data_IF_385213082274
#
_entry.id   IF_385213082274
#
_cell.length_a   1.000
_cell.length_b   1.000
_cell.length_c   1.000
_cell.angle_alpha   90.00
_cell.angle_beta   90.00
_cell.angle_gamma   90.00
#
_symmetry.space_group_name_H-M   'P 1'
#
loop_
_entity.id
_entity.type
_entity.pdbx_description
1 polymer ?
#
# COMPACT_ATOMS: atom_id res chain seq x y z
N UNK A 1 47.48 -27.44 -67.54
CA UNK A 1 46.56 -28.03 -67.52
C UNK A 1 45.40 -27.65 -66.16
N UNK A 2 44.55 -26.99 -65.93
CA UNK A 2 44.12 -26.11 -65.20
C UNK A 2 42.85 -25.44 -65.96
N UNK A 3 41.66 -25.68 -66.37
CA UNK A 3 40.90 -25.09 -67.37
C UNK A 3 39.45 -26.13 -67.99
N UNK A 4 39.01 -27.13 -67.64
CA UNK A 4 38.22 -27.79 -67.72
C UNK A 4 36.55 -28.73 -66.35
N UNK A 5 37.27 -27.88 -65.40
CA UNK A 5 36.76 -28.58 -64.03
C UNK A 5 35.45 -27.59 -63.37
N UNK A 6 35.58 -26.17 -64.66
CA UNK A 6 34.36 -25.04 -63.93
C UNK A 6 33.26 -24.98 -64.40
N UNK A 7 32.65 -25.79 -65.63
CA UNK A 7 31.67 -25.76 -66.40
C UNK A 7 30.46 -26.88 -65.92
N UNK A 8 31.00 -27.83 -65.54
CA UNK A 8 29.73 -28.40 -64.72
C UNK A 8 28.99 -28.43 -63.84
N UNK A 9 29.72 -27.31 -62.87
CA UNK A 9 29.19 -27.06 -61.46
C UNK A 9 28.19 -26.30 -61.59
N UNK A 10 28.59 -25.09 -62.53
CA UNK A 10 27.53 -23.77 -63.14
C UNK A 10 26.15 -24.68 -63.78
N UNK A 11 26.57 -25.25 -64.32
CA UNK A 11 25.38 -26.06 -65.68
C UNK A 11 24.20 -26.83 -64.22
N UNK A 12 25.02 -27.05 -63.44
CA UNK A 12 23.73 -27.96 -62.27
C UNK A 12 22.61 -26.68 -61.62
N UNK A 13 23.56 -25.80 -61.00
CA UNK A 13 22.78 -25.12 -60.71
C UNK A 13 22.26 -24.25 -61.17
N UNK A 14 22.02 -23.38 -62.50
CA UNK A 14 21.34 -22.85 -63.38
C UNK A 14 19.84 -23.61 -63.61
N UNK A 15 20.19 -24.99 -63.84
CA UNK A 15 18.10 -26.17 -63.48
C UNK A 15 17.41 -26.01 -62.62
N UNK A 16 17.62 -26.05 -61.41
CA UNK A 16 17.33 -26.34 -60.03
C UNK A 16 16.75 -24.81 -59.74
N UNK A 17 16.86 -23.70 -60.27
CA UNK A 17 16.08 -22.35 -59.95
C UNK A 17 14.65 -22.45 -59.97
N UNK A 18 14.29 -22.95 -61.30
CA UNK A 18 13.02 -22.65 -60.95
C UNK A 18 11.94 -23.57 -60.40
N UNK A 19 12.24 -24.53 -60.17
CA UNK A 19 11.57 -26.04 -59.21
C UNK A 19 11.49 -25.68 -57.74
N UNK A 20 12.78 -24.55 -56.83
CA UNK A 20 12.91 -23.57 -55.65
C UNK A 20 11.55 -23.04 -56.02
N UNK A 21 11.31 -21.71 -56.59
CA UNK A 21 10.43 -20.67 -57.00
C UNK A 21 9.18 -21.55 -57.02
N UNK A 22 8.97 -22.42 -57.52
CA UNK A 22 7.52 -22.92 -57.28
C UNK A 22 7.13 -23.66 -56.26
N UNK A 23 8.10 -24.56 -55.61
CA UNK A 23 7.83 -25.19 -54.53
C UNK A 23 7.40 -24.12 -53.40
N UNK A 24 8.42 -22.92 -53.80
CA UNK A 24 8.06 -21.70 -52.48
C UNK A 24 6.70 -20.86 -52.83
N UNK A 25 6.60 -21.20 -53.60
CA UNK A 25 5.39 -19.95 -54.01
C UNK A 25 4.22 -20.78 -53.75
N UNK A 26 3.83 -22.19 -53.63
CA UNK A 26 3.10 -23.27 -53.89
C UNK A 26 2.90 -23.36 -52.09
N UNK A 27 4.03 -23.37 -51.21
CA UNK A 27 4.11 -23.47 -49.89
C UNK A 27 3.75 -21.86 -49.09
N UNK A 28 4.01 -20.77 -50.05
CA UNK A 28 3.24 -19.75 -50.02
C UNK A 28 1.54 -19.62 -49.92
N UNK A 29 1.19 -19.83 -51.12
CA UNK A 29 0.23 -20.40 -51.02
C UNK A 29 -0.85 -21.13 -50.33
N UNK A 30 0.02 -22.11 -49.77
CA UNK A 30 -0.72 -23.25 -49.03
C UNK A 30 -0.65 -22.53 -47.28
N UNK A 31 0.02 -21.50 -46.74
CA UNK A 31 -0.25 -21.15 -45.67
C UNK A 31 -1.50 -19.73 -45.65
N UNK A 32 -1.79 -19.44 -46.90
CA UNK A 32 -2.76 -18.61 -46.80
C UNK A 32 -4.50 -19.25 -47.30
N UNK A 33 -4.57 -20.49 -46.89
CA UNK A 33 -5.73 -21.25 -47.31
C UNK A 33 -6.04 -21.96 -45.50
N UNK A 34 -5.34 -21.66 -44.82
CA UNK A 34 -5.83 -21.84 -43.80
C UNK A 34 -6.00 -21.33 -42.50
N UNK A 35 -6.47 -20.22 -43.10
CA UNK A 35 -7.61 -18.98 -42.30
C UNK A 35 -9.40 -19.05 -43.12
N UNK A 36 -9.91 -19.67 -43.26
CA UNK A 36 -11.11 -19.98 -43.35
C UNK A 36 -12.40 -20.40 -42.74
N UNK A 37 -11.66 -19.85 -41.83
CA UNK A 37 -12.68 -19.74 -40.56
C UNK A 37 -14.30 -19.00 -40.56
N UNK A 38 -15.13 -19.90 -40.79
CA UNK A 38 -16.17 -19.18 -40.88
C UNK A 38 -16.67 -17.91 -40.27
N UNK A 39 -16.99 -16.83 -41.01
CA UNK A 39 -17.70 -15.41 -40.31
C UNK A 39 -19.00 -16.03 -39.93
N UNK A 40 -19.55 -16.51 -38.75
CA UNK A 40 -20.74 -16.37 -38.36
C UNK A 40 -21.17 -14.95 -37.54
N UNK A 41 -22.08 -13.97 -38.44
CA UNK A 41 -22.50 -13.00 -37.66
C UNK A 41 -22.69 -13.43 -36.19
N UNK A 42 -22.26 -13.28 -35.54
CA UNK A 42 -22.75 -12.98 -34.07
C UNK A 42 -23.57 -11.54 -33.86
N UNK A 43 -24.48 -11.65 -33.29
CA UNK A 43 -25.32 -10.51 -32.89
C UNK A 43 -24.49 -9.82 -31.63
N UNK A 44 -24.41 -9.12 -31.48
CA UNK A 44 -23.96 -8.40 -29.77
C UNK A 44 -25.19 -8.41 -29.57
N UNK A 45 -25.67 -9.22 -28.40
CA UNK A 45 -26.23 -9.41 -27.20
C UNK A 45 -25.92 -8.76 -26.32
N UNK A 46 -25.94 -7.66 -26.29
CA UNK A 46 -25.65 -6.66 -24.49
C UNK A 46 -26.43 -7.19 -23.51
N UNK A 47 -25.67 -8.30 -23.49
CA UNK A 47 -25.52 -9.05 -21.50
C UNK A 47 -24.98 -8.11 -20.61
N UNK A 48 -25.96 -7.53 -19.95
CA UNK A 48 -25.22 -7.21 -18.58
C UNK A 48 -24.22 -8.03 -17.71
N UNK A 49 -23.64 -8.42 -17.79
CA UNK A 49 -22.46 -8.82 -17.69
C UNK A 49 -22.11 -8.39 -16.25
N UNK A 50 -22.94 -8.66 -15.13
CA UNK A 50 -21.94 -8.67 -13.74
C UNK A 50 -20.45 -8.42 -13.73
N UNK A 51 -19.92 -7.51 -13.60
CA UNK A 51 -18.37 -7.26 -13.58
C UNK A 51 -17.68 -8.50 -12.71
N UNK A 52 -17.69 -9.39 -12.90
CA UNK A 52 -16.98 -10.86 -12.14
C UNK A 52 -15.51 -10.51 -12.08
N UNK A 53 -15.29 -10.28 -10.61
CA UNK A 53 -13.56 -9.83 -10.30
C UNK A 53 -12.61 -10.99 -10.71
N UNK A 54 -12.38 -10.24 -11.92
CA UNK A 54 -10.71 -10.91 -12.57
C UNK A 54 -9.89 -11.25 -11.74
N UNK A 55 -9.65 -12.45 -11.42
CA UNK A 55 -8.98 -13.25 -10.61
C UNK A 55 -7.08 -13.29 -11.27
N UNK A 56 -6.28 -12.84 -11.61
CA UNK A 56 -5.30 -13.06 -12.16
C UNK A 56 -4.06 -13.71 -11.57
N UNK A 57 -3.73 -15.33 -11.56
CA UNK A 57 -2.42 -15.67 -11.22
C UNK A 57 -1.34 -15.16 -11.03
N UNK A 58 -0.80 -14.37 -10.53
CA UNK A 58 0.63 -13.79 -10.30
C UNK A 58 1.73 -15.01 -9.86
N UNK A 59 2.03 -16.17 -9.14
CA UNK A 59 2.54 -16.93 -8.80
C UNK A 59 1.46 -18.25 -8.02
N UNK A 60 2.76 -19.63 -7.92
CA UNK A 60 1.97 -20.43 -7.47
C UNK A 60 1.03 -20.26 -6.59
N UNK A 61 1.29 -19.31 -5.33
CA UNK A 61 0.01 -19.03 -4.19
C UNK A 61 -0.75 -17.84 -4.48
N UNK A 62 0.13 -17.20 -4.72
CA UNK A 62 -0.60 -16.03 -5.21
C UNK A 62 -1.41 -15.12 -6.20
N UNK A 63 -2.76 -14.60 -6.14
CA UNK A 63 -3.37 -14.56 -7.04
C UNK A 63 -3.80 -12.84 -6.85
N UNK A 64 -3.73 -11.89 -8.16
CA UNK A 64 -4.02 -10.11 -8.05
C UNK A 64 -5.59 -10.52 -8.24
N UNK A 65 -6.28 -9.34 -7.84
CA UNK A 65 -7.83 -9.85 -7.94
C UNK A 65 -7.99 -8.26 -7.97
N UNK A 66 -9.44 -7.58 -8.34
CA UNK A 66 -9.98 -6.45 -8.25
C UNK A 66 -9.86 -5.95 -6.62
N UNK A 67 -9.86 -4.65 -6.58
CA UNK A 67 -9.96 -4.03 -5.16
C UNK A 67 -11.46 -4.23 -4.59
N UNK A 68 -11.54 -4.70 -3.16
CA UNK A 68 -12.97 -4.89 -3.03
C UNK A 68 -13.91 -3.57 -3.36
N UNK A 69 -15.02 -3.90 -3.52
CA UNK A 69 -16.23 -2.80 -4.37
C UNK A 69 -16.54 -1.98 -3.47
N UNK A 70 -16.76 -2.29 -2.09
CA UNK A 70 -16.81 -0.46 -1.61
C UNK A 70 -15.66 0.66 -1.89
N UNK A 71 -14.31 -0.18 -1.61
CA UNK A 71 -13.21 0.84 -2.05
C UNK A 71 -13.34 1.38 -3.64
N UNK A 72 -14.07 0.49 -4.53
CA UNK A 72 -14.06 0.66 -5.96
C UNK A 72 -15.37 2.38 -6.12
N UNK A 73 -16.28 1.48 -4.88
CA UNK A 73 -17.48 3.00 -5.11
C UNK A 73 -16.90 4.02 -4.36
N UNK A 74 -16.01 3.86 -3.21
CA UNK A 74 -15.78 5.48 -3.00
C UNK A 74 -14.37 6.01 -3.92
N UNK A 75 -13.75 5.23 -4.54
CA UNK A 75 -12.81 6.00 -4.96
C UNK A 75 -13.01 7.11 -6.13
N UNK A 76 -14.05 7.00 -6.73
CA UNK A 76 -14.17 8.40 -7.45
C UNK A 76 -14.50 9.69 -7.33
N UNK A 77 -15.00 9.26 -5.61
CA UNK A 77 -15.13 10.64 -4.68
C UNK A 77 -13.87 11.50 -4.84
N UNK A 78 -12.82 11.02 -4.58
CA UNK A 78 -11.06 11.09 -4.35
C UNK A 78 -10.02 11.64 -5.84
N UNK A 79 -10.82 11.02 -6.82
CA UNK A 79 -10.15 10.70 -8.01
C UNK A 79 -9.76 12.52 -8.90
N UNK A 80 -10.67 13.08 -8.03
CA UNK A 80 -10.77 15.11 -8.39
C UNK A 80 -9.87 15.69 -7.77
N UNK A 81 -9.08 14.87 -6.58
CA UNK A 81 -7.91 15.81 -6.11
C UNK A 81 -6.77 15.59 -6.54
N UNK A 82 -5.84 15.98 -6.41
CA UNK A 82 -4.49 16.35 -7.17
C UNK A 82 -3.52 16.87 -5.67
N UNK A 83 -3.48 16.22 -4.65
CA UNK A 83 -2.42 16.84 -3.61
C UNK A 83 -1.34 17.06 -4.10
N UNK A 84 -0.80 18.21 -3.45
CA UNK A 84 0.34 18.95 -3.21
C UNK A 84 1.15 19.31 -2.03
N UNK A 85 2.33 18.43 -1.71
CA UNK A 85 2.73 18.22 -0.50
C UNK A 85 3.52 19.01 -0.25
N UNK A 86 3.68 20.10 0.49
CA UNK A 86 5.51 20.75 0.88
C UNK A 86 5.80 20.41 2.40
N UNK A 87 7.19 19.78 2.60
CA UNK A 87 7.39 19.47 4.00
C UNK A 87 8.22 21.05 4.38
N UNK A 88 7.70 21.85 5.59
CA UNK A 88 7.85 22.89 6.04
C UNK A 88 9.14 22.85 6.86
N UNK A 89 9.25 21.88 7.93
CA UNK A 89 10.40 21.39 8.63
C UNK A 89 10.24 20.06 8.71
N UNK A 90 11.95 19.61 9.11
CA UNK A 90 12.72 20.29 8.67
C UNK A 90 12.99 21.30 7.75
N UNK A 91 13.85 21.88 7.38
CA UNK A 91 14.57 22.19 5.85
C UNK A 91 15.50 21.11 5.13
N UNK A 92 15.69 21.15 4.14
CA UNK A 92 16.49 20.93 2.88
C UNK A 92 17.88 20.94 3.27
N UNK A 93 18.88 19.54 3.83
CA UNK A 93 20.10 19.63 4.18
C UNK A 93 20.39 20.49 5.44
N UNK A 94 19.33 20.45 6.54
CA UNK A 94 19.36 21.40 8.02
C UNK A 94 20.33 19.85 8.82
N UNK A 95 21.07 20.63 9.71
CA UNK A 95 21.84 20.55 10.93
C UNK A 95 21.05 20.39 11.91
N UNK A 96 21.17 19.65 12.21
CA UNK A 96 19.78 19.89 13.64
C UNK A 96 21.11 19.01 14.77
N UNK A 97 20.65 20.18 16.00
CA UNK A 97 21.83 19.77 16.96
C UNK A 97 20.79 19.23 18.51
N UNK A 98 20.01 18.17 17.96
CA UNK A 98 18.71 17.30 18.92
C UNK A 98 18.70 16.14 18.00
N UNK A 99 18.67 15.38 18.96
CA UNK A 99 18.14 13.88 18.16
C UNK A 99 16.77 14.10 18.32
N UNK A 100 15.79 15.30 18.78
CA UNK A 100 14.35 15.47 18.28
C UNK A 100 14.02 16.40 17.35
N UNK A 101 13.36 15.49 16.36
CA UNK A 101 12.84 17.03 15.40
C UNK A 101 10.92 16.93 15.35
N UNK A 102 11.11 18.16 15.00
CA UNK A 102 9.52 18.74 14.54
C UNK A 102 9.28 18.91 13.27
N UNK A 103 8.31 17.90 12.84
CA UNK A 103 8.19 17.86 11.20
C UNK A 103 6.63 18.58 11.40
N UNK A 104 6.70 19.70 9.93
CA UNK A 104 5.27 20.08 9.26
C UNK A 104 4.94 20.27 8.71
N UNK A 105 4.04 19.96 7.58
CA UNK A 105 3.85 19.38 6.59
C UNK A 105 2.65 20.89 5.86
N UNK A 106 2.29 20.82 4.94
CA UNK A 106 1.28 21.88 3.85
C UNK A 106 0.84 20.99 3.05
N UNK A 107 -0.24 20.78 2.69
CA UNK A 107 -1.23 20.26 1.92
C UNK A 107 -2.15 21.09 1.20
N UNK A 108 -2.01 21.04 -0.14
CA UNK A 108 -3.20 21.86 -0.76
C UNK A 108 -3.83 20.91 -1.43
N UNK A 109 -4.93 20.79 -1.88
CA UNK A 109 -5.84 20.08 -2.99
C UNK A 109 -6.28 18.53 -2.59
N UNK A 110 -6.30 18.50 -0.89
CA UNK A 110 -7.03 17.38 -0.44
C UNK A 110 -6.83 17.46 1.13
N UNK A 111 -8.24 17.26 1.51
CA UNK A 111 -8.51 17.57 2.94
C UNK A 111 -7.94 15.95 3.84
N UNK A 112 -7.20 16.87 4.53
CA UNK A 112 -6.63 15.29 5.58
C UNK A 112 -7.31 15.78 6.95
N UNK A 113 -7.80 14.42 7.01
CA UNK A 113 -8.85 14.73 8.41
C UNK A 113 -9.14 12.76 9.21
N UNK A 114 -9.28 12.43 9.90
CA UNK A 114 -9.94 11.20 10.24
C UNK A 114 -11.26 10.96 11.27
N UNK A 115 -11.83 9.78 10.13
CA UNK A 115 -13.13 10.18 10.40
C UNK A 115 -13.06 9.07 12.48
N UNK A 116 -14.15 9.90 12.85
CA UNK A 116 -14.20 9.69 13.90
C UNK A 116 -14.80 8.30 14.70
N UNK A 117 -15.86 7.16 13.85
CA UNK A 117 -16.44 6.29 13.83
C UNK A 117 -15.72 5.29 13.09
N UNK A 118 -15.20 5.55 12.08
CA UNK A 118 -14.04 4.28 11.11
C UNK A 118 -12.42 4.60 11.08
N UNK A 119 -12.46 5.65 12.22
CA UNK A 119 -10.77 5.67 12.19
C UNK A 119 -9.95 5.52 10.62
N UNK A 120 -10.44 6.06 9.83
CA UNK A 120 -9.99 6.20 8.72
C UNK A 120 -10.23 7.20 7.89
N UNK A 121 -9.34 8.22 6.62
CA UNK A 121 -9.48 9.25 6.13
C UNK A 121 -8.46 9.09 5.56
N UNK A 122 -8.10 10.46 4.22
CA UNK A 122 -7.14 10.61 4.01
C UNK A 122 -6.46 11.57 4.56
N UNK A 123 -4.77 10.64 4.36
CA UNK A 123 -3.66 11.16 5.56
C UNK A 123 -2.49 11.20 4.54
N UNK A 124 -1.45 11.58 5.40
CA UNK A 124 -0.33 11.70 5.14
C UNK A 124 0.82 10.18 5.36
N UNK A 125 1.28 9.81 4.71
CA UNK A 125 2.30 8.51 4.94
C UNK A 125 3.42 8.80 5.09
N UNK A 126 4.20 9.30 6.07
CA UNK A 126 5.37 10.02 6.79
C UNK A 126 6.63 8.74 6.77
N UNK A 127 7.50 8.86 6.24
CA UNK A 127 8.57 7.55 6.09
C UNK A 127 9.96 8.34 6.71
N UNK A 128 10.23 7.84 7.96
CA UNK A 128 11.89 8.29 7.85
C UNK A 128 12.53 6.87 7.70
N UNK A 129 13.65 7.41 6.88
CA UNK A 129 14.86 6.39 6.30
C UNK A 129 14.11 4.81 5.57
N UNK A 130 14.42 3.49 6.08
CA UNK A 130 13.64 2.76 5.96
C UNK A 130 12.89 2.40 6.74
N UNK A 131 12.31 3.08 7.67
CA UNK A 131 10.96 2.52 8.40
C UNK A 131 9.70 2.55 7.97
N UNK A 132 9.21 1.89 8.84
CA UNK A 132 7.41 1.72 8.40
C UNK A 132 6.81 3.38 8.48
N UNK A 133 5.95 3.75 7.54
CA UNK A 133 5.28 5.00 7.37
C UNK A 133 4.61 4.99 8.88
N UNK A 134 4.64 6.57 9.57
CA UNK A 134 3.72 6.79 10.40
C UNK A 134 2.37 7.86 9.51
N UNK A 135 1.32 7.04 10.05
CA UNK A 135 0.01 7.84 9.50
C UNK A 135 -0.55 8.95 9.85
N UNK A 136 -0.14 10.40 9.43
CA UNK A 136 -0.59 11.87 10.01
C UNK A 136 -1.78 12.01 9.42
N UNK A 137 -3.25 12.14 10.56
CA UNK A 137 -4.39 12.70 9.67
C UNK A 137 -4.59 13.88 10.63
N UNK A 138 -3.80 14.59 11.38
CA UNK A 138 -3.83 16.23 11.69
C UNK A 138 -2.86 16.91 11.11
N UNK A 139 -3.02 18.11 10.70
CA UNK A 139 -1.54 18.73 9.99
C UNK A 139 -1.98 20.05 10.78
N UNK A 140 -2.69 20.44 11.87
CA UNK A 140 -2.86 21.30 12.73
C UNK A 140 -1.49 20.94 14.37
N UNK A 141 -1.30 19.53 14.14
CA UNK A 141 -0.32 19.79 15.25
C UNK A 141 0.91 18.82 14.38
N UNK A 142 1.78 19.16 15.13
CA UNK A 142 3.24 18.83 14.52
C UNK A 142 3.50 17.10 14.78
N UNK A 143 4.22 16.32 13.78
CA UNK A 143 4.81 15.12 14.30
C UNK A 143 5.74 15.33 14.80
N UNK A 144 6.32 15.01 16.15
CA UNK A 144 7.49 15.33 16.54
C UNK A 144 7.98 13.82 17.04
N UNK A 145 9.05 13.60 16.36
CA UNK A 145 10.33 12.51 16.63
C UNK A 145 11.38 12.07 17.13
N UNK A 146 11.43 11.38 18.77
CA UNK A 146 12.59 11.83 19.06
C UNK A 146 13.62 10.25 18.92
N UNK A 147 14.95 10.44 19.49
CA UNK A 147 15.57 9.66 19.70
C UNK A 147 16.24 8.92 18.11
N UNK A 148 16.11 10.31 16.93
CA UNK A 148 16.95 10.16 16.23
C UNK A 148 18.23 9.74 15.86
N UNK A 149 19.11 8.73 15.24
CA UNK A 149 20.37 8.26 15.32
C UNK A 149 21.22 9.67 15.16
N UNK A 150 22.25 9.96 15.78
CA UNK A 150 23.53 11.27 14.67
C UNK A 150 23.60 10.84 13.30
N UNK A 151 23.67 11.02 11.96
CA UNK A 151 23.37 11.07 10.64
C UNK A 151 22.93 11.48 10.34
N UNK A 152 22.55 11.13 9.17
CA UNK A 152 22.21 11.60 8.08
C UNK A 152 20.36 10.74 7.59
N UNK A 153 19.58 11.34 7.41
CA UNK A 153 18.07 10.96 7.75
C UNK A 153 17.15 11.68 6.51
N UNK A 154 16.38 10.74 5.65
CA UNK A 154 15.93 10.44 4.66
C UNK A 154 14.73 10.98 4.94
N UNK A 155 13.59 12.05 4.91
CA UNK A 155 12.08 12.15 5.23
C UNK A 155 11.77 12.15 3.56
N UNK A 156 10.38 10.99 4.01
CA UNK A 156 9.47 10.75 2.70
C UNK A 156 8.24 10.75 3.32
N UNK A 157 7.67 11.39 2.44
CA UNK A 157 5.99 11.99 2.47
C UNK A 157 4.90 11.61 1.01
N UNK A 158 4.55 11.14 1.75
CA UNK A 158 2.81 10.97 0.52
C UNK A 158 1.88 11.39 0.94
N UNK A 159 0.78 11.55 -0.19
CA UNK A 159 -0.86 11.61 0.01
C UNK A 159 -0.97 10.06 -0.11
N UNK A 160 -1.90 10.11 1.05
CA UNK A 160 -2.68 8.73 0.96
C UNK A 160 -4.59 8.45 1.02
N UNK A 161 -5.07 7.69 0.23
CA UNK A 161 -6.51 7.45 0.29
C UNK A 161 -7.03 6.69 1.71
N UNK A 162 -7.90 7.11 2.44
CA UNK A 162 -8.26 6.18 3.59
C UNK A 162 -7.87 5.07 3.71
N UNK A 163 -8.03 3.99 2.67
CA UNK A 163 -7.49 2.70 2.33
C UNK A 163 -5.96 2.48 2.52
N UNK A 164 -5.17 3.45 2.46
CA UNK A 164 -3.73 3.69 2.81
C UNK A 164 -3.50 3.56 0.90
N UNK A 165 -3.93 3.16 0.29
CA UNK A 165 -3.88 4.06 -1.39
C UNK A 165 -2.80 5.01 -1.62
N UNK A 166 -1.66 5.21 -2.20
CA UNK A 166 -0.81 6.71 -2.65
C UNK A 166 -1.60 7.44 -3.94
N UNK A 167 -1.60 8.32 -3.40
CA UNK A 167 -2.08 9.37 -4.74
C UNK A 167 -0.70 9.44 -5.51
N UNK A 168 -0.59 8.67 -6.62
CA UNK A 168 0.16 9.03 -7.72
C UNK A 168 0.46 10.43 -9.29
N UNK A 169 -0.32 11.50 -8.11
CA UNK A 169 -0.17 12.87 -9.14
C UNK A 169 0.86 13.34 -8.72
N UNK A 170 2.12 14.18 -9.72
CA UNK A 170 2.62 14.98 -9.58
C UNK A 170 2.53 16.11 -8.50
N UNK A 171 3.78 16.10 -7.73
CA UNK A 171 3.55 16.95 -5.73
C UNK A 171 2.67 15.93 -4.93
N UNK A 172 2.09 14.88 -5.13
CA UNK A 172 1.38 13.73 -4.25
C UNK A 172 2.31 13.46 -3.29
N UNK A 173 3.89 13.84 -3.60
CA UNK A 173 5.17 13.16 -2.95
C UNK A 173 5.92 14.63 -2.19
N UNK A 174 6.36 14.44 -1.46
CA UNK A 174 7.68 15.17 -0.86
C UNK A 174 8.84 14.22 -0.35
N UNK A 175 10.26 14.98 -0.94
CA UNK A 175 11.01 13.94 0.21
C UNK A 175 12.23 15.40 0.43
N UNK A 176 13.28 15.11 1.88
CA UNK A 176 13.97 15.84 1.95
C UNK A 176 15.09 14.73 2.51
N UNK A 177 16.28 15.46 2.57
CA UNK A 177 17.58 15.28 3.45
C UNK A 177 17.80 15.86 4.61
N UNK A 178 17.82 15.62 5.96
CA UNK A 178 18.55 16.78 6.79
C UNK A 178 19.02 15.39 7.78
N UNK A 179 19.69 16.11 8.71
CA UNK A 179 21.56 15.56 9.59
C UNK A 179 20.87 16.04 11.10
N UNK A 180 21.50 14.77 12.43
CA UNK A 180 21.50 15.03 13.34
C UNK A 180 22.81 14.98 13.66
N UNK A 181 23.43 16.19 14.31
CA UNK A 181 24.81 16.46 14.50
C UNK A 181 25.62 16.55 13.65
N UNK A 182 25.38 15.05 12.65
CA UNK A 182 26.67 15.38 11.49
C UNK A 182 26.28 14.82 10.07
N UNK A 183 27.29 14.82 9.37
CA UNK A 183 26.34 14.46 8.21
C UNK A 183 27.08 12.94 7.71
N UNK A 184 26.57 12.09 7.11
CA UNK A 184 26.44 11.06 6.88
C UNK A 184 26.65 10.84 5.64
N UNK A 185 27.07 9.16 4.95
CA UNK A 185 26.46 8.78 3.63
C UNK A 185 25.60 7.50 4.01
N UNK A 186 25.28 7.62 5.34
CA UNK A 186 23.74 6.58 5.23
C UNK A 186 22.92 7.32 4.95
N UNK A 187 21.27 6.63 4.83
CA UNK A 187 20.13 7.06 4.34
C UNK A 187 19.98 8.09 3.33
N UNK A 188 21.24 8.04 2.31
CA UNK A 188 21.43 9.51 1.73
C UNK A 188 21.21 8.73 -0.11
N UNK A 189 19.69 8.29 -0.62
CA UNK A 189 19.68 7.69 -2.18
C UNK A 189 20.33 8.75 -2.74
N UNK A 190 21.00 8.56 -3.66
CA UNK A 190 21.31 9.28 -4.93
C UNK A 190 20.00 9.87 -5.79
N UNK A 191 20.02 11.37 -5.90
CA UNK A 191 19.09 11.50 -6.77
C UNK A 191 18.84 11.35 -8.01
N UNK A 192 20.05 11.21 -8.66
CA UNK A 192 19.93 10.44 -10.41
C UNK A 192 20.01 9.15 -10.38
N UNK A 193 19.57 8.22 -9.38
CA UNK A 193 19.06 7.11 -9.77
C UNK A 193 17.38 7.04 -9.48
N UNK A 194 16.86 6.01 -9.72
CA UNK A 194 15.06 5.90 -9.77
C UNK A 194 15.02 5.30 -7.99
N UNK A 195 14.40 5.62 -7.18
CA UNK A 195 13.45 5.43 -5.89
C UNK A 195 12.63 4.71 -5.82
N UNK A 196 12.53 3.67 -5.07
CA UNK A 196 11.47 2.91 -4.88
C UNK A 196 11.30 2.78 -3.05
N UNK A 197 9.87 3.64 -2.43
CA UNK A 197 9.77 4.07 -1.67
C UNK A 197 8.59 2.48 -1.15
N UNK A 198 8.91 2.16 -0.54
CA UNK A 198 7.70 1.12 0.53
C UNK A 198 6.95 1.70 1.35
N UNK A 199 5.53 1.18 0.65
CA UNK A 199 4.25 1.63 1.52
C UNK A 199 4.05 0.98 2.20
N UNK A 200 3.13 -0.08 1.57
CA UNK A 200 2.38 -1.07 2.23
C UNK A 200 2.75 -2.86 1.37
N UNK A 201 2.49 -3.95 1.83
CA UNK A 201 1.21 -4.23 3.22
C UNK A 201 2.74 -3.69 4.30
N UNK A 202 1.89 -3.71 5.51
CA UNK A 202 3.01 -3.73 6.88
C UNK A 202 1.55 -3.57 8.30
N UNK A 203 2.51 -3.68 9.06
CA UNK A 203 1.96 -4.47 10.58
C UNK A 203 0.90 -5.45 10.16
N UNK A 204 -0.61 -5.06 10.38
CA UNK A 204 -1.06 -6.58 10.34
C UNK A 204 -2.65 -6.17 9.81
N UNK A 205 -3.00 -7.52 8.86
CA UNK A 205 -4.06 -7.40 8.13
C UNK A 205 -5.12 -8.39 8.87
N UNK A 206 -6.32 -7.97 8.26
CA UNK A 206 -7.67 -8.94 9.42
C UNK A 206 -8.37 -9.56 8.30
N UNK A 207 -7.87 -8.85 7.13
CA UNK A 207 -8.98 -9.35 5.64
C UNK A 207 -7.86 -9.61 4.45
N UNK A 208 -8.02 -10.48 3.28
CA UNK A 208 -8.11 -10.60 2.16
C UNK A 208 -8.80 -10.13 0.99
N UNK A 209 -8.46 -8.60 -0.25
CA UNK A 209 -7.15 -9.26 -0.64
C UNK A 209 -6.45 -8.26 -0.07
N UNK A 210 -4.86 -8.06 0.66
CA UNK A 210 -4.19 -7.58 1.58
C UNK A 210 -3.85 -7.03 -0.28
N UNK A 211 -3.69 -5.00 0.42
CA UNK A 211 -3.35 -4.41 -1.11
C UNK A 211 -1.58 -4.10 -1.04
N UNK A 212 -1.03 -4.27 -1.77
CA UNK A 212 0.74 -3.83 -2.15
C UNK A 212 0.75 -2.57 -2.47
N UNK A 213 1.08 -1.80 -2.08
CA UNK A 213 1.11 -0.50 -2.66
C UNK A 213 2.87 0.25 -2.38
N UNK A 214 3.18 0.83 -2.94
CA UNK A 214 5.07 1.46 -3.05
C UNK A 214 4.78 2.66 -3.95
N UNK A 215 5.62 3.58 -3.87
CA UNK A 215 6.03 5.05 -4.16
C UNK A 215 7.42 5.22 -5.34
N UNK A 216 7.51 5.73 -6.53
CA UNK A 216 8.48 5.58 -7.68
C UNK A 216 9.20 7.03 -7.85
N UNK A 217 9.73 7.42 -7.63
CA UNK A 217 10.51 8.77 -8.01
C UNK A 217 11.88 8.69 -8.90
N UNK A 218 12.13 9.39 -9.76
CA UNK A 218 12.99 9.33 -10.76
C UNK A 218 12.73 7.94 -12.00
N UNK A 219 12.16 7.39 -11.50
CA UNK A 219 11.62 6.14 -12.48
C UNK A 219 10.84 6.00 -13.70
N UNK A 220 11.44 6.37 -14.76
CA UNK A 220 10.46 6.81 -16.23
C UNK A 220 9.59 5.97 -16.23
N UNK A 221 8.91 6.76 -17.45
CA UNK A 221 7.41 5.79 -17.97
C UNK A 221 7.98 4.73 -18.83
N UNK A 222 7.76 3.63 -18.72
CA UNK A 222 7.87 2.28 -20.06
C UNK A 222 7.99 3.07 -21.70
N UNK A 223 7.25 3.62 -21.66
CA UNK A 223 6.96 4.17 -22.98
C UNK A 223 8.61 4.85 -23.83
N UNK A 224 9.13 5.51 -22.44
CA UNK A 224 10.49 6.00 -22.81
C UNK A 224 11.44 5.23 -23.63
N UNK A 225 11.48 3.84 -23.33
CA UNK A 225 12.16 2.91 -23.16
C UNK A 225 11.91 2.34 -24.74
N UNK A 226 11.09 2.29 -25.05
CA UNK A 226 10.67 2.50 -26.53
C UNK A 226 11.92 4.02 -27.71
N UNK A 227 11.66 5.05 -27.04
CA UNK A 227 12.38 5.65 -27.15
C UNK A 227 14.05 6.23 -27.25
N UNK A 228 14.09 5.17 -26.02
CA UNK A 228 15.41 4.99 -25.99
C UNK A 228 16.30 4.05 -25.37
N UNK A 229 16.23 2.89 -26.37
CA UNK A 229 16.59 1.50 -26.21
C UNK A 229 18.13 1.34 -25.33
N UNK A 230 19.07 2.07 -25.10
CA UNK A 230 20.11 2.38 -24.76
C UNK A 230 19.95 2.39 -23.19
N UNK A 231 18.68 2.75 -22.54
CA UNK A 231 18.47 3.08 -21.45
C UNK A 231 18.17 1.91 -20.37
N UNK A 232 19.07 1.49 -19.54
CA UNK A 232 18.18 0.36 -19.11
C UNK A 232 17.40 0.48 -17.94
N UNK A 233 17.42 1.52 -17.69
CA UNK A 233 16.28 1.64 -16.21
C UNK A 233 14.73 2.42 -16.84
N UNK A 234 15.26 2.62 -18.56
CA UNK A 234 13.34 3.00 -18.71
C UNK A 234 12.66 1.83 -18.53
N UNK A 235 12.82 0.78 -18.81
CA UNK A 235 11.80 -0.62 -19.14
C UNK A 235 12.32 -1.24 -17.60
N UNK A 236 11.81 -0.33 -16.59
CA UNK A 236 12.35 -0.72 -15.24
C UNK A 236 11.09 -2.04 -14.66
N UNK A 237 11.26 -2.67 -13.86
CA UNK A 237 10.42 -3.42 -12.59
C UNK A 237 10.46 -3.84 -11.91
N UNK A 238 9.48 -3.98 -10.51
CA UNK A 238 9.69 -3.90 -9.24
C UNK A 238 9.29 -5.92 -9.49
N UNK A 239 10.15 -6.20 -8.45
CA UNK A 239 10.53 -7.78 -7.86
C UNK A 239 9.60 -7.67 -6.53
N UNK A 240 8.32 -8.13 -6.55
CA UNK A 240 7.77 -8.82 -5.40
C UNK A 240 7.90 -9.81 -4.67
N UNK A 241 8.28 -10.52 -3.61
CA UNK A 241 8.85 -11.65 -3.04
C UNK A 241 7.93 -11.81 -2.14
N UNK A 242 6.90 -12.82 -1.42
CA UNK A 242 6.36 -12.97 -0.83
C UNK A 242 6.41 -14.25 -0.05
N UNK A 243 7.23 -14.75 1.07
CA UNK A 243 7.30 -16.13 1.68
C UNK A 243 7.77 -17.11 0.66
N UNK A 244 8.88 -16.55 0.24
CA UNK A 244 10.12 -17.35 -1.04
C UNK A 244 9.18 -17.57 -2.49
N UNK A 245 8.13 -16.81 -2.77
CA UNK A 245 7.51 -17.04 -3.93
C UNK A 245 7.20 -15.43 -4.26
N UNK A 246 7.76 -15.54 -6.36
CA UNK A 246 8.26 -14.02 -6.57
C UNK A 246 7.65 -13.74 -8.07
N UNK A 247 7.51 -12.76 -7.79
CA UNK A 247 6.31 -12.31 -9.22
C UNK A 247 6.82 -10.89 -9.82
N UNK A 248 6.63 -10.59 -10.67
CA UNK A 248 7.03 -9.08 -11.27
C UNK A 248 5.87 -8.30 -11.44
N UNK A 249 6.09 -6.79 -11.05
CA UNK A 249 5.08 -5.96 -11.09
C UNK A 249 6.07 -4.46 -12.23
N UNK A 250 5.38 -4.62 -13.76
CA UNK A 250 5.51 -3.66 -14.48
C UNK A 250 5.08 -2.64 -14.95
N UNK A 251 4.23 -2.23 -13.61
CA UNK A 251 3.29 -1.33 -13.71
C UNK A 251 2.91 -0.28 -12.34
N UNK A 252 3.13 0.68 -12.80
CA UNK A 252 2.86 1.92 -10.72
C UNK A 252 1.64 1.89 -10.92
N UNK A 253 1.22 1.14 -9.92
CA UNK A 253 -0.16 0.29 -9.31
C UNK A 253 -0.19 0.04 -7.95
N UNK A 254 -1.42 0.48 -6.92
CA UNK A 254 -1.87 -0.74 -6.03
C UNK A 254 -2.37 -1.75 -6.52
N UNK A 255 -1.64 -3.21 -6.11
CA UNK A 255 -2.18 -4.37 -6.43
C UNK A 255 -3.07 -4.86 -5.15
N UNK A 256 -3.97 -5.79 -5.39
CA UNK A 256 -5.12 -6.59 -4.32
C UNK A 256 -4.02 -8.11 -4.77
N UNK A 257 -3.69 -8.24 -3.13
CA UNK A 257 -3.17 -9.94 -3.43
C UNK A 257 -4.24 -10.88 -2.34
N UNK A 258 -4.41 -11.72 -2.66
CA UNK A 258 -4.67 -13.16 -2.17
C UNK A 258 -3.60 -14.30 -2.18
N UNK A 259 -3.81 -15.41 -1.11
CA UNK A 259 -2.98 -16.16 -0.84
C UNK A 259 -1.94 -16.42 0.30
N UNK A 260 -2.32 -15.06 1.68
CA UNK A 260 -1.15 -14.91 2.29
C UNK A 260 -1.68 -16.09 3.36
N UNK A 261 -0.66 -16.78 4.22
CA UNK A 261 -0.70 -17.67 5.16
C UNK A 261 -1.23 -16.83 6.20
N UNK A 262 -1.70 -17.38 7.27
CA UNK A 262 -2.59 -17.17 8.28
C UNK A 262 -1.27 -16.80 8.97
N UNK A 263 -1.02 -15.82 10.62
CA UNK A 263 0.58 -15.26 11.06
C UNK A 263 1.52 -14.45 9.94
N UNK A 264 2.68 -14.87 10.33
CA UNK A 264 3.64 -13.89 9.86
C UNK A 264 4.03 -14.12 8.42
N UNK A 265 4.09 -13.15 7.24
CA UNK A 265 4.47 -13.57 6.25
C UNK A 265 5.75 -11.98 5.76
N UNK A 266 7.06 -12.69 4.97
CA UNK A 266 7.60 -11.40 4.48
C UNK A 266 6.88 -11.08 3.16
N UNK A 267 7.42 -10.23 3.13
CA UNK A 267 7.00 -9.19 2.22
C UNK A 267 8.35 -8.19 1.62
N UNK A 268 8.81 -8.33 0.39
CA UNK A 268 9.72 -7.76 0.03
C UNK A 268 9.42 -7.35 -1.43
N UNK A 269 10.33 -5.63 -1.57
CA UNK A 269 10.07 -5.27 -2.77
C UNK A 269 11.10 -4.97 -3.76
N UNK A 270 11.97 -5.40 -4.81
CA UNK A 270 12.83 -4.61 -5.19
C UNK A 270 12.78 -3.96 -6.46
N UNK A 271 13.37 -2.63 -6.72
CA UNK A 271 13.56 -2.13 -8.04
C UNK A 271 14.19 -2.62 -8.81
N UNK A 272 14.33 -3.25 -10.40
CA UNK A 272 15.09 -4.17 -11.01
C UNK A 272 15.26 -2.92 -12.50
N UNK A 273 16.25 -3.17 -13.08
CA UNK A 273 16.66 -2.89 -14.22
C UNK A 273 15.77 -3.54 -15.25
N UNK A 274 15.69 -3.26 -17.11
CA UNK A 274 15.38 -4.14 -17.91
C UNK A 274 16.32 -5.43 -17.80
N UNK A 275 17.32 -6.06 -17.38
CA UNK A 275 18.00 -6.80 -17.37
C UNK A 275 17.38 -7.60 -16.32
N UNK A 276 16.75 -7.30 -14.87
CA UNK A 276 16.44 -7.55 -13.88
C UNK A 276 17.40 -8.11 -12.94
N UNK A 277 18.44 -6.81 -13.07
CA UNK A 277 19.08 -6.62 -11.61
C UNK A 277 18.70 -5.52 -11.23
N UNK A 278 19.07 -5.72 -9.52
CA UNK A 278 18.93 -4.47 -8.36
C UNK A 278 19.46 -3.63 -9.00
N UNK A 279 18.67 -2.10 -8.90
CA UNK A 279 19.27 -1.12 -9.03
C UNK A 279 19.84 -0.69 -7.25
N UNK A 280 20.77 -0.41 -7.63
CA UNK A 280 21.88 0.25 -6.28
C UNK A 280 21.41 1.15 -6.33
N UNK A 281 20.51 1.61 -5.68
CA UNK A 281 19.91 2.83 -4.32
C UNK A 281 19.27 2.93 -2.88
N UNK A 282 19.99 3.77 -2.07
CA UNK A 282 19.38 3.19 -0.35
C UNK A 282 18.11 3.13 -1.11
N UNK A 283 17.34 1.85 -0.20
CA UNK A 283 15.93 1.67 0.09
C UNK A 283 15.14 0.62 -1.41
N UNK A 284 15.88 0.96 -2.40
CA UNK A 284 15.38 0.16 -3.57
C UNK A 284 15.28 -1.41 -3.20
N UNK A 285 15.66 -2.18 -2.38
CA UNK A 285 15.43 -2.84 -1.54
C UNK A 285 14.89 -3.64 -0.23
N UNK A 286 13.77 -3.39 -0.30
CA UNK A 286 13.05 -3.03 1.30
C UNK A 286 12.07 -4.77 1.72
N UNK A 287 12.38 -5.05 2.70
CA UNK A 287 11.43 -6.27 3.31
C UNK A 287 10.82 -5.81 4.81
N UNK A 288 9.64 -6.30 5.17
CA UNK A 288 8.32 -5.66 5.91
C UNK A 288 8.05 -7.48 5.84
N UNK A 289 8.18 -7.33 7.56
CA UNK A 289 7.37 -8.68 8.16
C UNK A 289 5.93 -7.75 8.70
N UNK A 290 4.93 -9.02 7.91
CA UNK A 290 3.55 -8.85 8.18
C UNK A 290 3.02 -9.79 8.95
N UNK A 291 1.67 -9.68 9.48
CA UNK A 291 1.38 -10.74 10.13
C UNK A 291 -0.65 -10.61 9.69
N UNK A 292 -1.30 -11.50 9.14
CA UNK A 292 -2.41 -12.11 8.65
C UNK A 292 -2.78 -12.74 9.55
N UNK A 293 -3.99 -12.04 9.98
CA UNK A 293 -5.07 -12.89 11.07
C UNK A 293 -6.21 -12.89 10.64
N UNK A 294 -6.94 -13.54 9.65
CA UNK A 294 -8.34 -13.31 9.35
C UNK A 294 -9.21 -13.12 10.14
N UNK A 295 -10.57 -12.10 9.79
CA UNK A 295 -11.78 -12.22 10.77
C UNK A 295 -11.46 -10.88 11.36
N UNK A 296 -10.43 -10.16 11.31
CA UNK A 296 -9.73 -8.88 11.97
C UNK A 296 -11.24 -7.82 11.94
N UNK A 297 -11.70 -7.07 13.30
CA UNK A 297 -12.20 -6.31 13.43
C UNK A 297 -12.11 -5.01 13.41
N UNK A 298 -11.64 -4.69 12.83
CA UNK A 298 -10.96 -3.10 12.46
C UNK A 298 -11.77 -2.71 10.96
N UNK A 299 -12.28 -1.56 11.01
CA UNK A 299 -13.20 -0.78 9.91
C UNK A 299 -12.67 -1.56 8.82
N UNK A 300 -11.50 -1.02 8.24
CA UNK A 300 -10.75 -1.48 6.95
C UNK A 300 -10.74 -3.13 6.32
N UNK A 301 -10.77 -4.03 7.63
CA UNK A 301 -10.91 -5.49 7.49
C UNK A 301 -12.07 -5.85 7.29
N UNK A 302 -13.48 -4.98 7.77
CA UNK A 302 -14.75 -4.98 7.78
C UNK A 302 -15.07 -4.38 6.39
N UNK A 303 -14.45 -3.62 5.48
CA UNK A 303 -14.66 -2.93 4.35
C UNK A 303 -13.96 -3.91 3.32
N UNK A 304 -12.95 -4.51 3.50
CA UNK A 304 -12.32 -5.65 2.59
C UNK A 304 -13.01 -6.81 2.25
N UNK A 305 -13.75 -7.06 3.23
CA UNK A 305 -15.06 -8.11 3.42
C UNK A 305 -16.09 -7.91 2.98
N UNK A 306 -16.32 -6.46 3.03
CA UNK A 306 -17.71 -6.20 2.26
C UNK A 306 -18.82 -6.34 3.33
N UNK A 307 -18.39 -6.57 4.48
CA UNK A 307 -19.08 -6.36 5.87
C UNK A 307 -19.97 -4.77 6.29
N UNK A 308 -19.04 -3.89 5.17
CA UNK A 308 -19.43 -2.56 5.45
C UNK A 308 -20.18 -1.97 3.78
N UNK A 309 -21.13 -0.98 3.91
CA UNK A 309 -21.64 -0.53 2.23
C UNK A 309 -20.76 0.64 2.31
N UNK A 310 -20.51 1.40 0.90
CA UNK A 310 -19.90 2.59 0.82
C UNK A 310 -20.65 3.35 1.37
N UNK A 311 -22.18 3.41 1.29
CA UNK A 311 -22.98 4.51 1.93
C UNK A 311 -22.74 4.96 3.46
N UNK A 312 -22.49 3.70 4.35
CA UNK A 312 -21.87 3.32 5.45
C UNK A 312 -21.09 4.07 5.85
N UNK A 313 -19.86 4.22 5.40
CA UNK A 313 -18.25 4.51 5.46
C UNK A 313 -17.99 5.70 4.59
N UNK A 314 -19.17 6.24 3.91
CA UNK A 314 -18.74 7.30 3.61
C UNK A 314 -18.07 8.94 3.96
N UNK A 315 -18.33 9.11 5.07
CA UNK A 315 -17.56 9.43 6.13
C UNK A 315 -15.73 9.60 5.64
N UNK A 316 -15.60 8.00 5.41
CA UNK A 316 -14.53 8.46 5.53
C UNK A 316 -13.27 9.04 4.17
N UNK A 317 -13.99 9.67 3.26
CA UNK A 317 -14.29 10.34 1.82
C UNK A 317 -14.80 11.69 1.90
N UNK A 318 -15.78 11.92 2.87
CA UNK A 318 -16.35 13.42 2.52
C UNK A 318 -16.45 13.87 4.28
N UNK A 319 -15.93 14.88 4.50
CA UNK A 319 -15.78 14.93 6.07
C UNK A 319 -17.27 15.88 6.60
N UNK A 320 -18.07 16.17 5.54
CA UNK A 320 -19.38 16.23 6.11
C UNK A 320 -20.67 15.55 5.59
N UNK A 321 -20.02 14.48 5.14
CA UNK A 321 -21.14 13.64 5.15
C UNK A 321 -21.45 13.05 6.68
N UNK A 322 -22.98 13.30 6.70
CA UNK A 322 -23.77 13.06 7.67
C UNK A 322 -24.33 11.37 7.42
N UNK A 323 -24.02 10.07 8.45
CA UNK A 323 -24.84 9.39 7.73
C UNK A 323 -26.07 9.17 8.15
N UNK A 324 -27.05 9.57 7.27
CA UNK A 324 -28.63 9.33 7.69
C UNK A 324 -28.86 8.20 7.88
N UNK A 325 -29.06 7.89 9.61
CA UNK A 325 -29.37 6.73 9.83
C UNK A 325 -31.04 6.33 9.56
N UNK A 326 -30.81 5.64 9.12
CA UNK A 326 -32.81 5.39 9.11
C UNK A 326 -33.34 5.55 10.51
N UNK A 327 -33.93 6.41 11.19
CA UNK A 327 -35.15 6.80 12.12
C UNK A 327 -36.09 5.37 12.35
N UNK A 328 -36.06 4.23 12.64
CA UNK A 328 -36.43 3.07 12.91
C UNK A 328 -37.58 3.88 13.63
N UNK A 329 -38.64 4.30 12.85
CA UNK A 329 -39.89 4.36 13.64
C UNK A 329 -40.13 3.80 14.55
N UNK A 330 -40.62 4.06 15.89
CA UNK A 330 -40.39 3.28 17.06
C UNK A 330 -41.79 2.88 16.47
N UNK A 331 -42.04 1.07 16.30
CA UNK A 331 -43.13 0.38 16.09
C UNK A 331 -44.17 0.84 17.25
N UNK A 332 -45.40 1.69 16.88
CA UNK A 332 -46.13 1.70 18.06
C UNK A 332 -46.68 0.58 18.96
N UNK A 333 -46.24 0.87 19.91
CA UNK A 333 -46.44 -0.22 21.31
C UNK A 333 -47.58 0.24 21.59
N UNK A 334 -48.64 -1.30 21.09
CA UNK A 334 -49.74 -1.53 21.51
C UNK A 334 -49.86 -1.40 23.02
N UNK A 335 -50.55 -0.29 23.69
CA UNK A 335 -50.58 0.25 24.86
C UNK A 335 -51.36 -1.00 24.98
N UNK A 336 -51.02 -1.96 26.25
CA UNK A 336 -52.66 -2.70 26.98
C UNK A 336 -53.13 -2.27 27.49
N UNK A 337 -54.42 -2.14 27.54
CA UNK A 337 -55.72 -1.47 27.88
C UNK A 337 -55.89 -2.26 29.33
N UNK A 338 -55.30 -1.35 30.02
CA UNK A 338 -55.54 -1.07 31.68
C UNK A 338 -57.39 -1.33 32.03
N UNK A 339 -57.53 -2.19 32.08
CA UNK A 339 -59.02 -2.40 32.90
C UNK A 339 -59.05 -2.25 34.82
N UNK A 340 -59.53 -1.11 35.07
CA UNK A 340 -59.52 -0.38 36.02
C UNK A 340 -60.11 -1.01 36.83
N UNK A 341 -59.07 -1.72 37.96
CA UNK A 341 -60.20 -2.50 39.22
C UNK A 341 -59.98 -1.50 40.62
N UNK A 342 -61.04 -1.16 41.50
CA UNK A 342 -61.14 -0.31 42.37
C UNK A 342 -60.18 -0.59 43.51
N UNK A 343 -59.71 0.60 43.73
CA UNK A 343 -58.74 1.16 45.40
C UNK A 343 -59.01 0.32 46.76
N UNK A 344 -57.95 -0.38 47.14
CA UNK A 344 -58.08 -0.27 48.60
C UNK A 344 -57.26 0.82 49.41
N UNK A 345 -58.20 1.45 50.29
CA UNK A 345 -57.39 2.88 51.09
C UNK A 345 -56.37 2.53 51.97
N UNK A 346 -55.73 3.25 51.99
CA UNK A 346 -53.79 2.82 52.46
C UNK A 346 -53.80 2.98 54.43
N UNK A 347 -53.30 1.53 55.05
CA UNK A 347 -52.86 1.72 56.07
C UNK A 347 -51.91 2.03 56.40
N UNK A 348 -51.65 3.13 57.49
CA UNK A 348 -49.92 3.18 57.67
C UNK A 348 -49.67 2.56 58.77
N UNK A 349 -48.58 2.11 58.54
CA UNK A 349 -47.18 1.06 59.47
C UNK A 349 -46.09 1.50 59.12
N UNK A 350 -45.20 1.22 60.40
CA UNK A 350 -44.50 2.43 60.86
C UNK A 350 -42.89 2.29 60.14
N UNK A 351 -42.40 3.22 60.02
CA UNK A 351 -40.82 3.44 59.77
C UNK A 351 -39.78 2.86 59.82
N UNK A 352 -39.05 2.10 58.58
CA UNK A 352 -37.79 1.43 59.25
C UNK A 352 -36.61 2.53 59.03
N UNK A 353 -35.80 2.24 59.49
CA UNK A 353 -34.27 3.40 59.69
C UNK A 353 -33.36 2.43 58.45
N UNK A 354 -32.61 3.94 58.06
CA UNK A 354 -31.95 4.04 57.03
C UNK A 354 -30.63 2.93 57.39
N UNK A 355 -30.44 2.30 56.25
CA UNK A 355 -28.70 1.24 56.82
C UNK A 355 -27.69 2.29 56.50
N UNK A 356 -26.47 2.21 57.40
CA UNK A 356 -25.41 3.04 57.39
C UNK A 356 -24.42 2.77 55.67
N UNK A 357 -24.22 4.01 55.26
CA UNK A 357 -23.14 3.87 53.56
C UNK A 357 -21.93 3.01 54.01
N UNK A 358 -21.79 2.22 53.74
CA UNK A 358 -20.18 1.76 53.74
C UNK A 358 -18.74 2.41 53.23
N UNK A 359 -18.17 2.68 54.26
CA UNK A 359 -17.01 3.60 54.49
C UNK A 359 -15.84 2.51 53.30
N UNK A 360 -15.15 3.08 51.71
CA UNK A 360 -14.72 2.50 51.73
C UNK A 360 -13.16 2.83 52.18
N UNK A 361 -12.30 1.74 52.37
CA UNK A 361 -10.66 2.19 53.17
C UNK A 361 -9.95 1.51 51.60
N UNK A 362 -9.28 2.63 51.84
CA UNK A 362 -8.25 2.90 50.16
C UNK A 362 -7.11 2.73 50.58
N UNK A 363 -6.89 1.03 50.43
CA UNK A 363 -5.36 0.52 50.93
C UNK A 363 -4.41 1.22 50.04
N UNK A 364 -3.25 1.73 50.65
CA UNK A 364 -2.35 2.43 49.62
C UNK A 364 -1.16 1.60 48.78
N UNK A 365 -1.64 1.79 47.12
CA UNK A 365 -0.56 1.27 46.57
C UNK A 365 0.88 1.38 46.67
N UNK A 366 1.52 0.08 46.22
CA UNK A 366 2.80 -0.11 46.45
C UNK A 366 3.47 0.67 45.83
N UNK A 367 4.53 1.77 45.70
CA UNK A 367 5.59 2.37 45.01
C UNK A 367 6.56 1.53 44.03
N UNK A 368 6.81 1.60 43.19
CA UNK A 368 8.06 0.90 42.29
C UNK A 368 9.12 1.19 43.09
N UNK A 369 10.17 0.15 43.44
CA UNK A 369 11.84 0.57 43.81
C UNK A 369 12.29 0.52 42.38
N UNK A 370 12.87 1.64 42.87
CA UNK A 370 14.08 1.70 41.26
C UNK A 370 15.36 1.07 41.93
N UNK A 371 15.34 0.35 41.10
CA UNK A 371 17.21 -0.67 40.84
C UNK A 371 17.84 -0.04 40.68
N UNK A 372 18.60 0.59 41.40
CA UNK A 372 19.92 1.27 40.75
C UNK A 372 20.88 0.42 39.60
N UNK A 373 21.68 0.76 38.78
CA UNK A 373 22.16 -0.12 38.37
C UNK A 373 23.73 -0.57 38.49
N UNK A 374 24.30 -1.43 38.27
CA UNK A 374 25.25 -1.77 38.77
C UNK A 374 26.58 -0.51 38.54
N UNK A 375 27.32 -0.13 39.15
CA UNK A 375 29.04 0.42 38.60
C UNK A 375 29.43 -0.43 37.47
N UNK A 376 30.35 0.03 36.73
CA UNK A 376 31.21 -0.81 35.85
C UNK A 376 32.36 -1.09 36.45
N UNK A 377 32.83 -2.09 36.89
CA UNK A 377 34.43 -2.41 37.04
C UNK A 377 35.37 -1.93 36.32
N UNK A 378 36.38 -0.66 36.38
CA UNK A 378 37.34 -0.62 35.52
C UNK A 378 38.78 -1.40 35.52
N UNK A 379 38.61 -2.81 34.54
CA UNK A 379 39.80 -3.58 34.34
C UNK A 379 40.98 -3.11 33.86
N UNK A 380 42.30 -2.52 34.88
CA UNK A 380 43.37 -2.04 34.06
C UNK A 380 44.40 -3.50 33.51
N UNK A 381 44.02 -3.44 32.31
CA UNK A 381 45.72 -4.18 31.69
C UNK A 381 46.76 -3.96 32.19
N UNK A 382 47.70 -4.53 32.10
CA UNK A 382 49.14 -3.99 32.72
C UNK A 382 49.69 -4.16 31.05
N UNK A 383 50.61 -2.73 31.10
CA UNK A 383 51.45 -2.71 29.98
C UNK A 383 52.56 -3.65 29.94
N UNK A 384 53.19 -4.72 29.06
CA UNK A 384 53.94 -5.18 28.64
C UNK A 384 55.24 -4.40 28.30
N UNK A 385 56.58 -4.96 29.20
CA UNK A 385 57.95 -4.16 29.11
C UNK A 385 58.61 -4.60 27.71
#
# INVERSE_FOLDING_TARGET
MKSRQKTAVEKLLSQSFPIFKWVMTLLLILSLISCTGKAGSQEVSIHNQKTGSQISQVSRQFSETAPPEVIQELRPILEPYQPLITIITPTADEVIQDNTITIRFQVKDLPIFKDPQWQLGPHLHVIIDNQPYIAVYDLNQPLVLSDLSAGTHTLRVFASRPWHESFKNEGAYAQIRFHIFTKTDDNNPSPNLPLLTYSRPNASYGAEPIMLDFYLTNAPLHIAAEDNPDDTISDWRIRCSINGESFILDRWQSVYLKGFTPGKNWVKLEFLDNQGNPVKNVFNSTARLINYEPKGKDSLSRIVRGELTANEVRGIVDPNYITKIPVTEPTPTLTPKVEFSPTPQPQIGPQVEKPPTPEIEVSPTPQPQVEKPPTPEIEVSPTPQ
#
